data_IF_704698215033
#
_entry.id   IF_704698215033
#
_cell.length_a   1.000
_cell.length_b   1.000
_cell.length_c   1.000
_cell.angle_alpha   90.00
_cell.angle_beta   90.00
_cell.angle_gamma   90.00
#
_symmetry.space_group_name_H-M   'P 1'
#
loop_
_entity.id
_entity.type
_entity.pdbx_description
1 polymer ?
#
# COMPACT_ATOMS: atom_id res chain seq x y z
N UNK A 1 -21.88 -17.61 24.76
CA UNK A 1 -21.22 -16.22 24.40
C UNK A 1 -20.09 -16.72 23.81
N UNK A 2 -20.33 -16.17 22.50
CA UNK A 2 -19.24 -16.63 21.38
C UNK A 2 -18.36 -15.51 21.85
N UNK A 3 -17.27 -15.66 21.91
CA UNK A 3 -16.13 -14.56 22.56
C UNK A 3 -15.39 -14.58 20.92
N UNK A 4 -15.26 -13.66 20.35
CA UNK A 4 -15.24 -13.19 19.53
C UNK A 4 -13.35 -12.97 19.86
N UNK A 5 -12.65 -13.81 19.15
CA UNK A 5 -11.44 -13.89 19.59
C UNK A 5 -10.82 -14.00 17.82
N UNK A 6 -10.97 -12.35 17.42
CA UNK A 6 -10.67 -11.66 16.53
C UNK A 6 -9.31 -11.88 17.00
N UNK A 7 -8.42 -12.83 15.73
CA UNK A 7 -7.18 -13.39 16.58
C UNK A 7 -6.25 -11.94 15.51
N UNK A 8 -5.46 -11.07 17.29
CA UNK A 8 -5.18 -9.69 16.73
C UNK A 8 -3.93 -9.95 16.44
N UNK A 9 -3.55 -11.26 16.58
CA UNK A 9 -1.66 -11.73 16.11
C UNK A 9 -2.14 -12.15 14.49
N UNK A 10 -3.31 -12.42 13.70
CA UNK A 10 -3.48 -12.47 12.18
C UNK A 10 -3.90 -11.08 11.90
N UNK A 11 -4.57 -10.20 12.39
CA UNK A 11 -4.39 -8.96 12.05
C UNK A 11 -3.15 -8.03 12.06
N UNK A 12 -2.45 -8.16 12.94
CA UNK A 12 -0.96 -7.91 13.44
C UNK A 12 -0.45 -8.22 11.84
N UNK A 13 0.17 -9.68 11.71
CA UNK A 13 0.71 -10.48 10.65
C UNK A 13 0.41 -9.94 9.24
N UNK A 14 -1.12 -9.77 9.37
CA UNK A 14 -1.87 -9.19 8.09
C UNK A 14 -1.29 -7.38 7.75
N UNK A 15 -0.98 -7.04 8.57
CA UNK A 15 -1.02 -5.75 8.67
C UNK A 15 0.74 -5.95 8.15
N UNK A 16 1.79 -6.52 8.73
CA UNK A 16 3.04 -6.16 8.61
C UNK A 16 3.57 -6.93 7.00
N UNK A 17 1.98 -7.98 6.57
CA UNK A 17 2.04 -8.30 5.33
C UNK A 17 1.63 -7.54 4.31
N UNK A 18 0.72 -6.54 4.54
CA UNK A 18 0.36 -5.46 3.50
C UNK A 18 1.45 -4.68 3.26
N UNK A 19 1.99 -4.00 4.64
CA UNK A 19 3.34 -2.98 4.73
C UNK A 19 4.41 -3.68 3.56
N UNK A 20 4.65 -4.92 3.94
CA UNK A 20 5.54 -5.43 2.64
C UNK A 20 5.53 -5.70 1.35
N UNK A 21 4.25 -5.79 1.27
CA UNK A 21 3.27 -6.12 0.01
C UNK A 21 3.43 -4.22 -0.73
N UNK A 22 3.25 -3.47 0.03
CA UNK A 22 3.49 -1.97 -0.44
C UNK A 22 4.48 -1.74 -0.89
N UNK A 23 5.85 -1.76 -0.17
CA UNK A 23 7.05 -1.83 -0.45
C UNK A 23 7.49 -1.94 -1.79
N UNK A 24 7.28 -3.48 -2.40
CA UNK A 24 7.48 -4.16 -2.97
C UNK A 24 6.75 -3.54 -4.44
N UNK A 25 5.35 -3.19 -4.29
CA UNK A 25 4.69 -2.22 -5.26
C UNK A 25 5.34 -0.86 -5.52
N UNK A 26 5.77 -0.50 -4.84
CA UNK A 26 6.64 1.00 -5.02
C UNK A 26 8.22 1.08 -5.66
N UNK A 27 8.64 -0.48 -4.94
CA UNK A 27 10.06 -1.05 -5.55
C UNK A 27 9.58 -0.87 -7.06
N UNK A 28 8.67 -1.90 -7.65
CA UNK A 28 8.35 -1.81 -8.85
C UNK A 28 8.02 -1.24 -9.52
N UNK A 29 7.08 0.09 -9.43
CA UNK A 29 6.69 1.22 -9.92
C UNK A 29 8.02 1.94 -10.42
N UNK A 30 8.68 2.21 -9.33
CA UNK A 30 10.09 2.98 -9.48
C UNK A 30 10.51 2.35 -10.68
N UNK A 31 11.13 1.00 -10.64
CA UNK A 31 11.78 0.68 -11.83
C UNK A 31 10.64 0.42 -13.14
N UNK A 32 9.58 0.94 -13.26
CA UNK A 32 8.76 1.02 -14.28
C UNK A 32 9.45 2.31 -15.07
N UNK A 33 9.16 3.03 -14.01
CA UNK A 33 9.28 4.55 -14.35
C UNK A 33 10.59 4.94 -14.79
N UNK A 34 11.50 4.19 -14.12
CA UNK A 34 13.42 4.29 -15.15
C UNK A 34 13.29 3.83 -16.47
N UNK A 35 12.36 2.79 -16.62
CA UNK A 35 12.45 1.52 -17.77
C UNK A 35 11.59 2.60 -18.88
N UNK A 36 10.80 3.39 -18.36
CA UNK A 36 9.93 4.26 -19.26
C UNK A 36 10.74 5.42 -19.57
N UNK A 37 11.23 5.87 -19.01
CA UNK A 37 12.22 7.61 -18.89
C UNK A 37 13.73 6.78 -19.91
N UNK A 38 13.74 5.46 -19.64
CA UNK A 38 14.79 5.07 -20.67
C UNK A 38 14.80 5.08 -21.96
N UNK A 39 13.60 4.48 -22.37
CA UNK A 39 12.82 4.58 -23.49
C UNK A 39 12.60 5.05 -24.51
N UNK A 40 12.21 6.62 -23.61
CA UNK A 40 11.56 7.93 -24.33
C UNK A 40 12.81 8.55 -24.57
N UNK A 41 13.92 8.64 -24.17
CA UNK A 41 15.52 9.25 -24.64
C UNK A 41 15.79 8.53 -25.93
N UNK A 42 15.16 7.56 -26.11
CA UNK A 42 15.16 6.49 -27.81
C UNK A 42 14.48 6.92 -28.47
N UNK A 43 13.16 7.31 -28.26
CA UNK A 43 11.87 7.80 -29.17
C UNK A 43 12.18 9.47 -29.40
N UNK A 44 12.55 9.36 -31.03
CA UNK A 44 12.33 10.41 -32.01
C UNK A 44 11.80 10.76 -32.81
N UNK A 45 11.56 12.18 -32.28
CA UNK A 45 10.32 12.82 -33.78
C UNK A 45 8.94 12.20 -33.02
N UNK A 46 7.52 12.56 -33.83
CA UNK A 46 6.20 12.95 -33.46
C UNK A 46 5.85 11.38 -32.15
N UNK A 47 6.52 10.69 -32.24
CA UNK A 47 5.77 9.39 -31.39
C UNK A 47 6.71 9.75 -30.04
N UNK A 48 7.67 10.48 -29.77
CA UNK A 48 7.64 10.87 -28.36
C UNK A 48 6.34 11.70 -27.61
N UNK A 49 5.97 12.84 -28.39
CA UNK A 49 5.08 13.17 -27.78
C UNK A 49 3.51 12.58 -27.53
N UNK A 50 3.58 11.24 -28.01
CA UNK A 50 2.21 9.97 -27.29
C UNK A 50 3.08 9.42 -26.38
N UNK A 51 4.39 9.11 -26.68
CA UNK A 51 5.01 8.64 -25.30
C UNK A 51 5.16 9.35 -24.00
N UNK A 52 5.19 10.69 -24.24
CA UNK A 52 5.34 11.26 -23.36
C UNK A 52 3.76 11.48 -22.20
N UNK A 53 2.55 11.72 -23.18
CA UNK A 53 1.60 11.49 -22.11
C UNK A 53 1.58 9.88 -21.87
N UNK A 54 1.88 8.78 -22.42
CA UNK A 54 1.96 7.49 -21.70
C UNK A 54 2.55 7.92 -20.09
N UNK A 55 4.14 8.02 -20.18
CA UNK A 55 4.77 8.42 -19.05
C UNK A 55 4.22 9.62 -17.74
N UNK A 56 3.37 10.60 -18.22
CA UNK A 56 2.66 10.85 -17.57
C UNK A 56 1.26 10.23 -17.19
N UNK A 57 0.39 9.73 -17.84
CA UNK A 57 -0.45 8.64 -17.60
C UNK A 57 -0.10 7.41 -15.92
N UNK A 58 1.49 7.21 -16.44
CA UNK A 58 1.69 6.23 -15.80
C UNK A 58 2.13 6.77 -14.21
N UNK A 59 2.43 7.83 -14.22
CA UNK A 59 2.84 8.88 -13.06
C UNK A 59 1.45 8.95 -12.15
N UNK A 60 0.62 9.84 -13.04
CA UNK A 60 -0.99 9.94 -12.31
C UNK A 60 -1.01 8.42 -11.92
N UNK A 61 -0.99 7.34 -12.45
CA UNK A 61 -1.71 6.18 -12.17
C UNK A 61 -0.97 5.90 -10.60
N UNK A 62 0.60 5.72 -10.75
CA UNK A 62 1.31 5.71 -9.56
C UNK A 62 1.20 6.50 -8.28
N UNK A 63 1.17 7.62 -8.62
CA UNK A 63 -0.13 8.39 -7.37
C UNK A 63 -1.08 8.11 -6.78
N UNK A 64 -1.98 7.36 -7.38
CA UNK A 64 -2.93 7.35 -7.05
C UNK A 64 -3.36 5.44 -6.04
N UNK A 65 -2.35 5.10 -6.73
CA UNK A 65 -2.02 3.53 -6.30
C UNK A 65 -1.12 4.11 -4.72
N UNK A 66 -0.24 4.50 -4.57
CA UNK A 66 0.40 5.40 -3.15
C UNK A 66 -0.49 5.43 -2.45
N UNK A 67 -1.39 6.58 -2.51
CA UNK A 67 -2.58 7.18 -1.94
C UNK A 67 -3.67 5.59 -1.64
N UNK A 68 -3.92 5.22 -2.42
CA UNK A 68 -4.68 3.99 -1.92
C UNK A 68 -3.83 2.86 -1.02
N UNK A 69 -2.56 2.65 -1.02
CA UNK A 69 -1.83 1.71 -0.14
C UNK A 69 -1.76 2.61 1.36
N UNK A 70 -1.83 3.85 1.64
CA UNK A 70 -1.60 4.45 2.51
C UNK A 70 -3.18 4.58 3.03
N UNK A 71 -3.76 4.41 2.53
CA UNK A 71 -5.43 4.51 3.09
C UNK A 71 -5.59 2.68 4.01
N UNK A 72 -5.18 1.83 3.01
CA UNK A 72 -5.32 0.34 3.75
C UNK A 72 -4.43 0.45 4.62
N UNK A 73 -2.90 1.18 5.20
CA UNK A 73 -2.07 1.08 5.86
C UNK A 73 -3.21 1.67 6.88
N UNK A 74 -3.52 3.19 7.07
CA UNK A 74 -4.19 3.66 7.83
C UNK A 74 -5.12 2.70 8.55
N UNK A 75 -5.77 2.28 7.97
CA UNK A 75 -7.28 1.49 8.00
C UNK A 75 -6.92 0.29 8.97
N UNK A 76 -5.71 -0.30 7.91
CA UNK A 76 -5.25 -2.01 9.01
C UNK A 76 -4.60 -1.54 10.69
N UNK A 77 -3.78 -0.33 10.81
CA UNK A 77 -3.17 0.31 12.09
C UNK A 77 -4.17 0.77 12.46
N UNK A 78 -5.01 1.31 12.40
CA UNK A 78 -6.39 1.39 13.31
C UNK A 78 -7.04 0.27 13.74
N UNK A 79 -7.61 -0.54 13.06
CA UNK A 79 -7.89 -1.81 13.43
C UNK A 79 -6.84 -2.47 14.25
N UNK A 80 -5.68 -2.70 13.98
CA UNK A 80 -4.73 -3.53 14.95
C UNK A 80 -5.11 -2.59 16.62
N UNK A 81 -4.86 -1.48 16.31
CA UNK A 81 -4.99 -0.25 18.07
C UNK A 81 -6.28 -0.73 18.12
N UNK A 82 -7.10 -0.33 18.02
CA UNK A 82 -8.74 -0.87 18.14
C UNK A 82 -8.87 -2.16 19.12
N UNK A 83 -7.92 -3.35 18.22
CA UNK A 83 -8.45 -4.44 18.54
C UNK A 83 -7.37 -4.85 20.24
N UNK A 84 -6.58 -4.38 20.16
CA UNK A 84 -5.34 -4.48 21.24
C UNK A 84 -5.68 -3.80 22.71
N UNK A 85 -6.86 -2.68 22.19
CA UNK A 85 -7.27 -1.96 23.18
C UNK A 85 -8.53 -2.16 23.69
N UNK A 86 -9.00 -3.25 23.04
CA UNK A 86 -10.39 -4.23 23.55
C UNK A 86 -9.97 -4.83 24.42
N UNK A 87 -8.88 -5.57 23.66
CA UNK A 87 -8.60 -6.91 24.38
C UNK A 87 -7.50 -6.25 26.56
N UNK A 88 -7.04 -5.10 26.38
CA UNK A 88 -6.68 -4.86 27.58
C UNK A 88 -7.79 -4.28 28.25
N UNK A 89 -8.57 -3.88 28.09
CA UNK A 89 -9.65 -3.54 28.45
C UNK A 89 -10.71 -5.00 29.02
N UNK A 90 -10.97 -5.71 28.42
CA UNK A 90 -11.73 -6.94 28.65
C UNK A 90 -10.18 -7.54 29.73
N UNK A 91 -9.04 -7.78 29.28
CA UNK A 91 -8.41 -8.35 30.66
C UNK A 91 -8.27 -7.30 32.06
N UNK A 92 -8.66 -6.39 31.95
CA UNK A 92 -8.67 -5.51 33.32
C UNK A 92 -10.31 -5.83 33.81
N UNK A 93 -11.28 -6.31 33.13
CA UNK A 93 -12.52 -6.72 34.12
C UNK A 93 -12.83 -7.81 34.97
N UNK A 94 -12.13 -8.50 34.41
CA UNK A 94 -11.03 -9.96 35.14
C UNK A 94 -10.35 -10.13 36.13
N UNK A 95 -9.71 -8.74 36.45
CA UNK A 95 -9.26 -8.27 37.71
C UNK A 95 -9.80 -7.98 38.92
#
# INVERSE_FOLDING_TARGET
>A
MSVITVDTEAVGAAHTAALATMERLHVEAATLMSQLTQLQSSWVGNASSAFQSCVEQWRGGQLNLEQTLESIGHSLGSAATQYAEADQFSASLFR
#
